data_IF_284867242662
#
_entry.id   IF_284867242662
#
_cell.length_a   1.000
_cell.length_b   1.000
_cell.length_c   1.000
_cell.angle_alpha   90.00
_cell.angle_beta   90.00
_cell.angle_gamma   90.00
#
_symmetry.space_group_name_H-M   'P 1'
#
loop_
_entity.id
_entity.type
_entity.pdbx_description
1 polymer ?
#
# COMPACT_ATOMS: atom_id res chain seq x y z
N UNK A 1 6.37 -29.39 -14.76
CA UNK A 1 5.57 -27.94 -14.34
C UNK A 1 6.79 -27.94 -13.60
N UNK A 2 7.15 -26.55 -13.87
CA UNK A 2 8.12 -25.45 -13.21
C UNK A 2 7.79 -24.99 -12.03
N UNK A 3 8.56 -25.39 -11.05
CA UNK A 3 8.31 -24.75 -9.33
C UNK A 3 7.45 -23.69 -9.05
N UNK A 4 8.12 -22.60 -10.10
CA UNK A 4 7.40 -21.25 -10.18
C UNK A 4 5.63 -21.47 -10.25
N UNK A 5 5.13 -22.53 -11.67
CA UNK A 5 4.22 -22.83 -11.52
C UNK A 5 3.26 -23.17 -10.72
N UNK A 6 4.11 -24.06 -10.09
CA UNK A 6 3.18 -25.08 -8.52
C UNK A 6 3.09 -23.79 -7.33
N UNK A 7 3.86 -23.36 -7.16
CA UNK A 7 3.83 -21.84 -6.53
C UNK A 7 2.73 -21.00 -6.83
N UNK A 8 2.49 -20.89 -7.75
CA UNK A 8 1.15 -19.92 -8.65
C UNK A 8 -0.09 -20.21 -8.37
N UNK A 9 0.19 -21.69 -8.61
CA UNK A 9 -1.55 -22.62 -8.62
C UNK A 9 -1.58 -22.75 -7.26
N UNK A 10 -0.73 -22.66 -6.36
CA UNK A 10 -1.17 -22.79 -4.78
C UNK A 10 -1.15 -21.69 -4.02
N UNK A 11 -0.51 -20.62 -4.55
CA UNK A 11 -1.41 -18.98 -4.16
C UNK A 11 -2.60 -18.91 -4.63
N UNK A 12 -2.86 -19.34 -5.47
CA UNK A 12 -4.41 -18.88 -6.27
C UNK A 12 -4.99 -20.10 -5.46
N UNK A 13 -4.92 -21.20 -5.30
CA UNK A 13 -6.21 -22.11 -4.38
C UNK A 13 -6.38 -21.38 -2.90
N UNK A 14 -5.17 -20.83 -2.67
CA UNK A 14 -5.10 -20.44 -0.73
C UNK A 14 -5.60 -18.89 -1.11
N UNK A 15 -6.03 -17.87 -1.94
CA UNK A 15 -6.09 -16.49 -2.08
C UNK A 15 -7.50 -16.12 -1.57
N UNK A 16 -8.36 -17.38 -1.42
CA UNK A 16 -9.65 -16.70 -0.28
C UNK A 16 -8.88 -16.74 1.10
N UNK A 17 -8.76 -17.48 1.60
CA UNK A 17 -8.34 -17.79 2.74
C UNK A 17 -7.28 -16.96 3.43
N UNK A 18 -6.61 -16.37 1.81
CA UNK A 18 -5.75 -14.76 2.41
C UNK A 18 -6.76 -13.92 2.91
N UNK A 19 -7.68 -13.26 1.68
CA UNK A 19 -8.32 -12.52 1.84
C UNK A 19 -8.82 -12.33 3.00
N UNK A 20 -9.61 -13.80 3.60
CA UNK A 20 -10.35 -13.53 4.93
C UNK A 20 -9.66 -13.25 5.95
N UNK A 21 -8.32 -14.09 6.03
CA UNK A 21 -7.03 -13.32 7.01
C UNK A 21 -6.85 -12.34 6.89
N UNK A 22 -6.65 -11.59 5.90
CA UNK A 22 -6.63 -9.90 5.44
C UNK A 22 -7.35 -9.17 6.36
N UNK A 23 -8.68 -9.56 6.22
CA UNK A 23 -10.48 -9.19 6.60
C UNK A 23 -10.09 -9.18 8.41
N UNK A 24 -9.77 -10.06 8.81
CA UNK A 24 -9.80 -10.26 10.25
C UNK A 24 -8.43 -9.37 10.92
N UNK A 25 -7.46 -9.07 9.89
CA UNK A 25 -6.52 -8.22 10.38
C UNK A 25 -6.96 -6.41 10.21
N UNK A 26 -7.53 -6.18 9.17
CA UNK A 26 -8.37 -5.39 9.11
C UNK A 26 -9.17 -4.82 9.94
N UNK A 27 -10.32 -5.91 10.68
CA UNK A 27 -11.47 -5.71 11.71
C UNK A 27 -10.29 -5.09 13.00
N UNK A 28 -9.46 -5.87 13.21
CA UNK A 28 -8.38 -5.42 14.18
C UNK A 28 -7.53 -4.01 13.85
N UNK A 29 -7.39 -3.64 13.21
CA UNK A 29 -6.81 -1.89 12.57
C UNK A 29 -7.86 -1.22 12.62
N UNK A 30 -9.37 -1.37 12.56
CA UNK A 30 -10.29 -0.18 12.32
C UNK A 30 -10.60 -0.24 14.31
N UNK A 31 -10.88 -1.43 14.97
CA UNK A 31 -10.91 -1.29 15.88
C UNK A 31 -9.89 -0.67 16.84
N UNK A 32 -8.66 -0.58 16.74
CA UNK A 32 -7.75 0.57 17.32
C UNK A 32 -7.87 1.48 16.62
N UNK A 33 -7.80 2.15 15.55
CA UNK A 33 -7.86 3.29 14.82
C UNK A 33 -9.41 3.63 15.73
N UNK A 34 -11.14 2.72 15.92
CA UNK A 34 -12.21 3.41 16.75
C UNK A 34 -11.53 3.90 17.74
N UNK A 35 -10.61 3.08 18.94
CA UNK A 35 -10.83 3.30 19.95
C UNK A 35 -9.74 4.40 20.44
N UNK A 36 -8.99 5.01 19.33
CA UNK A 36 -8.12 6.14 19.66
C UNK A 36 -8.02 7.48 18.62
N UNK A 37 -9.81 7.42 18.04
CA UNK A 37 -9.71 8.56 17.32
C UNK A 37 -9.15 8.82 16.23
N UNK A 38 -8.68 7.55 15.26
CA UNK A 38 -7.39 7.77 14.19
C UNK A 38 -8.32 7.82 13.13
N UNK A 39 -7.91 8.81 11.94
CA UNK A 39 -8.43 8.54 10.79
C UNK A 39 -7.66 7.45 10.07
N UNK A 40 -8.62 6.88 8.60
CA UNK A 40 -8.18 5.63 7.79
C UNK A 40 -9.55 5.79 6.72
N UNK A 41 -8.87 5.38 5.73
CA UNK A 41 -10.05 5.01 4.99
C UNK A 41 -9.15 3.57 3.65
N UNK A 42 -10.30 3.18 3.37
CA UNK A 42 -10.35 2.13 1.89
C UNK A 42 -9.15 2.25 1.02
N UNK A 43 -8.46 1.88 0.57
CA UNK A 43 -7.91 3.26 -0.77
C UNK A 43 -7.98 1.76 -2.04
N UNK A 44 -7.24 2.14 -2.94
CA UNK A 44 -6.72 1.77 -4.32
C UNK A 44 -7.77 0.25 -4.55
N UNK A 45 -7.53 -0.76 -4.41
CA UNK A 45 -7.64 -2.21 -5.19
C UNK A 45 -9.07 -2.22 -4.32
N UNK A 46 -8.76 -2.26 -2.91
CA UNK A 46 -9.63 -2.16 -1.73
C UNK A 46 -10.60 -1.51 -1.75
N UNK A 47 -10.62 0.06 -1.94
CA UNK A 47 -12.22 0.63 -2.21
C UNK A 47 -12.39 -0.02 -3.80
N UNK A 48 -12.07 0.10 -4.81
CA UNK A 48 -12.48 -0.27 -5.69
C UNK A 48 -13.50 -1.46 -5.58
N UNK A 49 -12.79 -2.98 -4.89
CA UNK A 49 -13.36 -3.94 -4.79
C UNK A 49 -14.56 -3.81 -4.12
N UNK A 50 -14.49 -2.96 -2.65
CA UNK A 50 -15.74 -2.46 -2.19
C UNK A 50 -16.88 -1.69 -3.10
N UNK A 51 -16.57 -0.82 -3.60
CA UNK A 51 -17.44 -0.03 -4.45
C UNK A 51 -17.81 -1.05 -5.66
N UNK A 52 -17.50 -2.07 -6.37
CA UNK A 52 -18.10 -2.49 -7.83
C UNK A 52 -18.10 -4.11 -7.05
N UNK A 53 -17.53 -4.90 -5.94
CA UNK A 53 -17.88 -5.98 -6.16
C UNK A 53 -18.91 -6.72 -4.49
N UNK A 54 -18.26 -5.40 -3.69
CA UNK A 54 -18.96 -5.50 -2.16
C UNK A 54 -18.08 -5.85 -1.24
N UNK A 55 -16.85 -6.14 -1.80
CA UNK A 55 -15.76 -7.30 -1.12
C UNK A 55 -14.46 -6.62 -1.62
N UNK A 56 -13.45 -7.96 -1.80
CA UNK A 56 -13.07 -8.15 -2.74
C UNK A 56 -12.86 -8.05 -3.55
N UNK A 57 -11.99 -8.12 -4.68
CA UNK A 57 -11.77 -8.59 -6.17
C UNK A 57 -11.52 -9.70 -6.22
N UNK A 58 -11.84 -10.27 -7.02
CA UNK A 58 -12.28 -11.63 -6.93
C UNK A 58 -10.26 -12.44 -6.76
N UNK A 59 -9.50 -11.77 -7.95
CA UNK A 59 -8.32 -11.95 -7.59
C UNK A 59 -7.28 -10.94 -7.50
N UNK A 60 -7.56 -10.58 -6.29
CA UNK A 60 -6.86 -9.54 -5.62
C UNK A 60 -6.45 -10.20 -4.42
N UNK A 61 -5.16 -10.07 -3.88
CA UNK A 61 -4.62 -10.62 -2.70
C UNK A 61 -3.82 -9.50 -1.56
N UNK A 62 -4.09 -8.47 -1.82
CA UNK A 62 -3.94 -7.40 -0.96
C UNK A 62 -4.92 -6.71 -0.30
N UNK A 63 -4.75 -5.73 0.84
CA UNK A 63 -5.60 -4.89 1.56
C UNK A 63 -5.00 -3.48 1.55
N UNK A 64 -5.50 -2.91 1.18
CA UNK A 64 -4.80 -1.21 0.89
C UNK A 64 -5.52 -0.23 1.82
N UNK A 65 -4.95 0.46 2.60
CA UNK A 65 -5.57 1.61 3.60
C UNK A 65 -4.71 2.75 3.46
N UNK A 66 -5.32 4.13 3.26
CA UNK A 66 -4.15 5.13 3.64
C UNK A 66 -4.57 6.08 5.04
N UNK A 67 -3.46 6.30 6.19
CA UNK A 67 -4.10 7.33 6.85
C UNK A 67 -2.91 8.51 6.73
N UNK A 68 -3.78 9.86 7.30
CA UNK A 68 -2.82 10.74 7.36
C UNK A 68 -1.79 10.66 7.63
N UNK A 69 -0.65 11.37 7.57
CA UNK A 69 0.72 11.21 8.03
C UNK A 69 0.45 11.38 9.63
N UNK A 70 -0.49 12.46 10.50
CA UNK A 70 -0.14 12.49 11.84
C UNK A 70 -1.11 11.50 12.63
N UNK A 71 -2.29 10.99 11.91
CA UNK A 71 -2.95 9.54 12.31
C UNK A 71 -2.31 8.36 12.22
N UNK A 72 -1.09 8.06 10.99
CA UNK A 72 -0.39 6.99 11.08
C UNK A 72 0.47 6.93 11.92
N UNK A 73 1.55 8.16 12.43
CA UNK A 73 2.41 8.04 13.57
C UNK A 73 1.88 7.81 15.17
N UNK A 74 0.66 8.38 14.52
CA UNK A 74 -0.36 7.79 16.25
C UNK A 74 -0.65 5.98 16.65
N UNK A 75 -0.88 5.69 15.15
CA UNK A 75 -1.32 4.37 14.69
C UNK A 75 -0.23 3.65 15.19
N UNK A 76 1.02 3.97 14.91
CA UNK A 76 2.12 3.12 15.02
C UNK A 76 2.81 3.36 16.86
N UNK A 77 2.31 4.22 17.27
CA UNK A 77 2.56 4.25 19.29
C UNK A 77 1.54 3.24 19.15
N UNK A 78 0.44 3.31 18.95
CA UNK A 78 -1.00 2.69 20.10
C UNK A 78 -0.80 0.91 19.59
N UNK A 79 -0.45 0.83 17.79
CA UNK A 79 -0.32 -0.78 17.69
C UNK A 79 0.56 -1.49 18.17
N UNK A 80 2.16 -0.55 18.54
CA UNK A 80 2.91 -1.20 19.52
C UNK A 80 2.52 -2.05 20.72
N UNK A 81 1.13 -1.39 21.13
CA UNK A 81 0.85 -2.21 22.30
C UNK A 81 -0.52 -2.57 22.65
N UNK A 82 -1.53 -2.41 21.48
CA UNK A 82 -3.07 -3.11 21.39
C UNK A 82 -2.74 -3.67 20.01
N UNK A 83 -1.62 -4.25 19.45
CA UNK A 83 -2.09 -5.30 18.52
C UNK A 83 -1.94 -6.65 19.49
N UNK A 84 -2.83 -7.63 18.88
CA UNK A 84 -3.24 -9.07 19.94
C UNK A 84 -1.85 -9.60 19.02
N UNK A 85 -1.25 -10.64 20.15
CA UNK A 85 0.02 -11.81 20.19
C UNK A 85 -0.52 -12.11 18.51
N UNK A 86 0.77 -12.40 17.97
CA UNK A 86 0.74 -12.82 16.46
C UNK A 86 0.73 -11.85 15.48
N UNK A 87 -0.42 -11.17 15.53
CA UNK A 87 0.22 -9.98 14.92
C UNK A 87 1.85 -8.74 14.73
N UNK A 88 2.16 -8.62 13.91
CA UNK A 88 3.52 -8.05 14.08
C UNK A 88 3.17 -6.35 13.36
N UNK A 89 3.71 -5.28 13.69
CA UNK A 89 3.32 -4.18 12.93
C UNK A 89 4.83 -3.56 12.33
N UNK A 90 4.82 -3.85 11.01
CA UNK A 90 6.30 -4.24 10.46
C UNK A 90 6.29 -2.71 9.51
N UNK A 91 7.71 -1.85 9.94
CA UNK A 91 8.35 -0.51 9.72
C UNK A 91 9.55 -0.60 9.52
N UNK A 92 10.10 0.16 8.87
CA UNK A 92 11.59 0.40 8.38
C UNK A 92 12.36 0.19 9.85
N UNK A 93 11.86 0.71 11.09
CA UNK A 93 12.45 0.59 12.79
C UNK A 93 12.39 -0.57 13.23
N UNK A 94 10.95 -1.16 12.89
CA UNK A 94 10.85 -2.30 13.29
C UNK A 94 10.98 -3.96 12.89
N UNK A 95 11.38 -3.90 11.19
CA UNK A 95 12.15 -4.40 10.93
C UNK A 95 12.54 -4.17 9.36
N UNK A 96 14.49 -3.30 9.81
CA UNK A 96 15.21 -2.84 9.45
C UNK A 96 15.36 -3.87 8.36
N UNK A 97 15.07 -5.15 7.64
CA UNK A 97 15.11 -5.79 6.25
C UNK A 97 14.14 -5.12 5.28
N UNK A 98 13.15 -4.98 6.10
CA UNK A 98 11.68 -4.46 5.29
C UNK A 98 12.34 -2.78 4.69
N UNK A 99 12.48 -2.93 3.54
CA UNK A 99 13.25 -1.59 3.12
C UNK A 99 12.25 -0.68 2.30
N UNK A 100 11.02 -1.45 2.08
CA UNK A 100 10.03 -0.21 1.70
C UNK A 100 9.09 0.52 2.82
N UNK A 101 9.33 1.73 2.20
CA UNK A 101 8.77 3.19 3.49
C UNK A 101 7.08 2.99 3.58
N UNK A 102 6.19 1.72 3.64
CA UNK A 102 5.01 1.48 3.88
C UNK A 102 5.15 0.63 5.43
N UNK A 103 3.86 1.09 5.79
CA UNK A 103 3.37 0.58 7.05
C UNK A 103 2.72 -0.70 6.56
N UNK A 104 3.07 -2.05 7.43
CA UNK A 104 2.02 -3.32 7.52
C UNK A 104 2.07 -3.37 8.48
N UNK A 105 0.63 -4.26 8.90
CA UNK A 105 0.63 -5.37 9.70
C UNK A 105 0.14 -6.29 9.95
N UNK A 106 1.32 -7.35 9.55
CA UNK A 106 1.32 -8.66 9.30
C UNK A 106 1.30 -9.83 10.43
N UNK A 107 0.45 -10.63 9.90
CA UNK A 107 -0.10 -11.67 10.38
C UNK A 107 1.18 -12.90 10.79
N UNK A 108 1.82 -13.45 11.64
CA UNK A 108 3.18 -13.97 12.05
C UNK A 108 3.05 -15.17 11.68
N UNK A 109 1.95 -16.21 12.10
CA UNK A 109 1.42 -17.38 11.80
C UNK A 109 0.93 -17.32 10.30
N UNK A 110 1.41 -17.01 9.58
CA UNK A 110 1.04 -17.02 7.94
C UNK A 110 2.16 -16.85 7.77
N UNK A 111 2.29 -17.21 5.83
CA UNK A 111 3.39 -17.14 5.22
C UNK A 111 2.43 -16.37 3.88
N UNK A 112 3.16 -15.57 3.68
CA UNK A 112 3.37 -14.40 2.16
C UNK A 112 4.58 -13.68 1.45
N UNK A 113 4.36 -15.08 0.27
CA UNK A 113 6.02 -14.28 -0.26
C UNK A 113 5.61 -13.62 -2.11
N UNK A 114 5.86 -12.52 -2.04
CA UNK A 114 5.76 -11.16 -3.13
C UNK A 114 6.10 -11.65 -4.11
N UNK A 115 6.03 -11.08 -5.65
CA UNK A 115 6.48 -11.20 -6.82
C UNK A 115 7.27 -10.75 -6.68
N UNK A 116 8.81 -11.52 -6.87
CA UNK A 116 10.15 -10.42 -6.65
C UNK A 116 10.98 -10.41 -5.48
N UNK A 117 10.22 -11.14 -4.27
CA UNK A 117 10.82 -11.59 -2.92
C UNK A 117 10.88 -13.22 -3.24
N UNK A 118 12.44 -13.16 -2.38
CA UNK A 118 12.52 -14.95 -2.09
C UNK A 118 12.33 -15.10 -0.65
N UNK A 119 12.64 -16.43 -0.66
CA UNK A 119 12.49 -17.12 1.16
C UNK A 119 13.78 -16.49 1.94
N UNK A 120 15.01 -16.28 0.99
CA UNK A 120 16.37 -15.70 1.73
C UNK A 120 15.92 -14.41 2.50
N UNK A 121 15.31 -13.45 2.02
CA UNK A 121 15.30 -12.11 2.82
C UNK A 121 15.08 -12.51 3.99
N UNK A 122 15.73 -11.53 5.01
CA UNK A 122 15.17 -11.87 6.07
C UNK A 122 14.50 -11.04 7.12
N UNK A 123 13.20 -10.51 6.37
CA UNK A 123 12.36 -9.62 6.56
C UNK A 123 10.99 -10.54 7.56
N UNK A 124 10.27 -10.31 8.18
CA UNK A 124 9.35 -10.82 8.77
C UNK A 124 8.03 -10.74 7.35
N UNK A 125 8.02 -12.23 7.16
CA UNK A 125 7.05 -12.83 5.86
C UNK A 125 5.67 -12.83 6.77
N UNK A 126 4.47 -12.76 6.58
CA UNK A 126 2.94 -13.21 6.88
C UNK A 126 2.32 -12.32 6.02
N UNK A 127 0.65 -12.53 5.72
CA UNK A 127 -0.10 -12.12 5.26
C UNK A 127 -0.41 -10.60 5.76
N UNK A 128 -0.49 -9.21 5.44
CA UNK A 128 -0.76 -8.05 5.76
C UNK A 128 -2.05 -7.71 5.03
N UNK A 129 -2.08 -6.43 5.47
CA UNK A 129 -2.60 -5.07 5.41
C UNK A 129 -1.37 -4.09 5.29
N UNK A 130 -1.75 -3.39 4.17
CA UNK A 130 -1.21 -2.38 3.77
C UNK A 130 -1.44 -1.03 4.31
N UNK A 131 -0.48 -0.07 4.67
CA UNK A 131 -1.04 1.06 5.38
C UNK A 131 0.18 2.47 4.64
N UNK A 132 -0.45 3.26 3.61
CA UNK A 132 -0.11 4.38 3.19
C UNK A 132 0.45 5.40 3.92
N UNK A 133 1.07 6.19 4.01
CA UNK A 133 0.93 7.64 4.28
C UNK A 133 0.81 8.80 3.78
N UNK A 134 -0.84 9.39 4.12
CA UNK A 134 -1.34 10.22 3.30
C UNK A 134 -1.16 11.92 3.67
N UNK A 135 -0.70 12.64 2.49
CA UNK A 135 0.03 13.94 3.39
C UNK A 135 -1.01 15.02 2.30
N UNK A 136 -0.99 16.22 2.77
CA UNK A 136 -1.24 17.84 2.08
C UNK A 136 -0.03 17.68 0.20
N UNK A 137 -0.99 17.79 -0.29
CA UNK A 137 -0.20 17.93 -1.89
C UNK A 137 -0.28 19.72 -2.37
N UNK A 138 0.89 20.42 -2.75
CA UNK A 138 0.64 21.85 -3.38
C UNK A 138 -0.78 21.91 -3.97
N UNK A 139 -1.03 23.01 -4.48
CA UNK A 139 -2.60 22.92 -4.93
C UNK A 139 -2.30 23.71 -6.28
N UNK A 140 -1.60 22.66 -6.98
CA UNK A 140 -1.19 22.81 -8.70
C UNK A 140 -1.69 21.61 -9.38
N UNK A 141 -1.65 21.91 -10.85
CA UNK A 141 -2.35 20.87 -11.87
C UNK A 141 -1.57 19.58 -11.38
N UNK A 142 -2.63 18.47 -11.20
CA UNK A 142 -2.48 16.98 -11.50
C UNK A 142 -1.15 16.53 -12.54
N UNK A 143 -0.87 16.99 -13.24
CA UNK A 143 0.23 16.72 -14.03
C UNK A 143 1.22 16.94 -14.22
N UNK A 144 1.47 18.01 -13.46
CA UNK A 144 2.95 18.09 -12.50
C UNK A 144 3.59 17.26 -11.91
N UNK A 145 2.46 16.47 -10.97
CA UNK A 145 2.84 15.84 -10.32
C UNK A 145 2.76 14.34 -10.55
N UNK A 146 2.36 13.63 -11.54
CA UNK A 146 2.48 12.75 -12.33
C UNK A 146 3.90 12.85 -13.09
N UNK A 147 4.86 14.11 -13.44
CA UNK A 147 6.22 13.93 -13.60
C UNK A 147 7.47 14.11 -12.63
N UNK A 148 6.84 14.54 -11.70
CA UNK A 148 7.68 15.34 -10.54
C UNK A 148 7.70 13.44 -9.54
N UNK A 149 6.52 13.13 -9.01
CA UNK A 149 6.72 12.23 -7.94
C UNK A 149 7.22 10.68 -7.97
N UNK A 150 7.03 10.44 -9.53
CA UNK A 150 7.66 9.01 -10.15
C UNK A 150 9.53 9.09 -9.27
N UNK A 151 10.03 10.18 -10.06
CA UNK A 151 11.08 10.39 -10.19
C UNK A 151 12.00 10.50 -8.61
N UNK A 152 10.99 10.35 -7.72
CA UNK A 152 11.64 10.15 -6.05
C UNK A 152 11.08 9.00 -5.80
N UNK A 153 10.08 8.42 -6.27
CA UNK A 153 9.69 6.96 -5.67
C UNK A 153 9.88 5.84 -5.91
N UNK A 154 10.48 6.21 -7.61
CA UNK A 154 10.92 5.02 -8.49
C UNK A 154 13.01 5.09 -8.58
N UNK A 155 13.41 6.23 -8.10
CA UNK A 155 14.49 5.85 -7.63
C UNK A 155 14.82 5.30 -6.61
N UNK A 156 13.92 6.19 -5.14
CA UNK A 156 14.12 5.81 -4.44
C UNK A 156 14.40 4.16 -4.11
N UNK A 157 12.99 3.15 -4.88
CA UNK A 157 12.42 2.01 -4.50
C UNK A 157 14.32 1.19 -5.55
N UNK A 158 14.54 1.93 -6.67
CA UNK A 158 16.12 1.26 -6.90
C UNK A 158 17.09 1.64 -6.24
N UNK A 159 16.96 2.57 -5.89
CA UNK A 159 18.10 2.62 -4.84
C UNK A 159 18.18 1.71 -3.36
N UNK A 160 16.67 1.27 -3.04
CA UNK A 160 16.73 0.71 -1.58
C UNK A 160 16.41 -0.91 -2.21
N UNK A 161 16.63 -1.36 -3.53
CA UNK A 161 16.90 -2.59 -4.06
C UNK A 161 17.75 -3.71 -3.63
N UNK A 162 18.28 -4.70 -3.59
CA UNK A 162 19.62 -5.51 -3.18
C UNK A 162 20.09 -5.29 -4.89
N UNK A 163 21.51 -5.05 -5.01
CA UNK A 163 22.61 -4.60 -5.82
C UNK A 163 23.39 -5.83 -5.47
N UNK A 164 23.63 -6.22 -6.48
CA UNK A 164 25.13 -7.22 -6.29
C UNK A 164 26.37 -6.09 -6.34
N UNK A 165 27.12 -5.91 -5.87
CA UNK A 165 28.47 -4.85 -6.43
C UNK A 165 28.63 -5.14 -7.61
N UNK A 166 28.69 -4.38 -8.35
CA UNK A 166 28.95 -4.20 -10.25
C UNK A 166 29.48 -2.50 -10.14
N UNK A 167 29.78 -2.36 -11.83
CA UNK A 167 30.22 -1.43 -11.86
C UNK A 167 28.32 -0.88 -12.24
N UNK A 168 28.07 -1.37 -12.98
CA UNK A 168 26.63 -1.14 -13.28
C UNK A 168 25.79 -0.50 -11.96
N UNK A 169 25.87 -1.45 -10.99
CA UNK A 169 25.16 -0.95 -9.69
C UNK A 169 26.03 0.29 -9.08
N UNK A 170 27.02 0.64 -9.38
CA UNK A 170 27.72 1.53 -8.89
C UNK A 170 27.27 2.84 -9.82
N UNK A 171 27.18 2.72 -11.11
CA UNK A 171 26.82 4.01 -11.86
C UNK A 171 25.19 4.01 -11.79
N UNK A 172 24.57 3.34 -11.31
CA UNK A 172 22.92 3.43 -11.13
C UNK A 172 23.10 3.84 -9.74
N UNK A 173 23.37 3.94 -8.50
CA UNK A 173 23.71 4.51 -7.66
C UNK A 173 24.08 6.37 -7.53
N UNK A 174 24.56 6.59 -8.52
CA UNK A 174 25.25 7.55 -8.62
C UNK A 174 23.76 8.57 -9.68
N UNK A 175 23.52 7.66 -10.36
CA UNK A 175 22.47 8.29 -11.36
C UNK A 175 21.12 8.45 -10.81
N UNK A 176 20.45 7.41 -9.98
CA UNK A 176 19.79 7.60 -9.37
C UNK A 176 20.14 8.04 -7.93
N UNK A 177 20.95 8.21 -7.49
CA UNK A 177 21.16 9.46 -6.09
C UNK A 177 21.30 10.97 -6.47
N UNK A 178 21.28 11.15 -8.24
CA UNK A 178 21.23 12.62 -8.36
C UNK A 178 19.33 12.81 -8.85
N UNK A 179 18.77 12.10 -9.21
CA UNK A 179 17.55 11.71 -9.94
C UNK A 179 16.56 12.11 -8.63
N UNK A 180 17.04 11.58 -7.01
CA UNK A 180 16.37 11.41 -6.39
C UNK A 180 16.29 12.75 -5.32
N UNK A 181 17.95 13.19 -5.20
CA UNK A 181 17.86 14.80 -5.04
C UNK A 181 17.43 15.51 -6.16
N UNK A 182 17.38 15.61 -6.68
CA UNK A 182 16.67 16.60 -8.04
C UNK A 182 15.09 16.44 -7.92
N UNK A 183 14.57 15.63 -7.81
CA UNK A 183 13.08 15.03 -7.75
C UNK A 183 12.73 15.70 -6.11
N UNK A 184 13.83 15.22 -5.20
CA UNK A 184 12.88 16.05 -3.95
C UNK A 184 13.44 17.85 -3.56
N UNK A 185 14.30 18.11 -4.84
CA UNK A 185 14.51 19.72 -4.46
C UNK A 185 13.20 20.16 -5.45
N UNK A 186 12.70 19.59 -6.43
CA UNK A 186 11.94 20.41 -7.43
C UNK A 186 10.43 20.10 -6.47
N UNK A 187 10.15 19.23 -4.89
CA UNK A 187 9.30 19.06 -4.40
C UNK A 187 9.06 19.85 -3.34
N UNK A 188 10.52 20.22 -2.91
CA UNK A 188 10.83 21.17 -1.90
C UNK A 188 10.48 22.83 -2.25
N UNK A 189 10.80 22.83 -3.79
CA UNK A 189 9.93 24.41 -4.71
C UNK A 189 8.75 24.12 -4.87
N UNK A 190 7.83 22.89 -5.17
CA UNK A 190 6.49 23.29 -5.60
C UNK A 190 5.82 22.61 -4.13
N UNK A 191 6.56 22.39 -2.83
CA UNK A 191 5.56 22.70 -1.70
C UNK A 191 6.09 24.26 -0.87
N UNK A 192 6.86 25.26 -1.53
CA UNK A 192 6.23 26.65 -1.57
C UNK A 192 4.65 27.18 -1.49
N UNK A 193 4.19 26.61 -2.56
CA UNK A 193 2.58 26.48 -2.76
C UNK A 193 1.69 26.14 -1.83
N UNK A 194 0.25 26.81 -1.52
CA UNK A 194 -0.73 26.93 -0.91
C UNK A 194 -0.87 25.06 -0.57
N UNK A 195 -1.60 24.32 0.04
CA UNK A 195 -1.54 22.92 0.69
C UNK A 195 -2.97 22.43 1.21
N UNK A 196 -3.83 23.06 0.58
CA UNK A 196 -5.18 23.20 0.97
C UNK A 196 -6.24 21.92 0.52
N UNK A 197 -6.37 22.10 -0.96
CA UNK A 197 -7.01 21.65 -1.21
C UNK A 197 -7.33 19.90 -2.16
N UNK A 198 -5.33 19.68 -2.07
CA UNK A 198 -5.06 18.21 -2.15
C UNK A 198 -4.38 17.69 -1.70
N UNK A 199 -4.70 16.02 -1.41
CA UNK A 199 -3.98 14.96 -0.60
C UNK A 199 -3.62 14.21 -1.61
N UNK A 200 -2.94 13.43 -1.43
CA UNK A 200 -1.62 12.05 -1.78
C UNK A 200 -1.15 11.10 -1.41
N UNK A 201 -0.77 9.90 -1.56
CA UNK A 201 0.17 9.30 -0.73
C UNK A 201 1.55 9.78 -0.67
N UNK A 202 2.33 9.39 0.32
CA UNK A 202 3.51 10.51 0.44
C UNK A 202 4.42 10.17 -1.05
N UNK A 203 5.24 11.02 -1.11
CA UNK A 203 6.03 10.71 -2.70
C UNK A 203 7.11 10.23 -2.40
N UNK A 204 7.87 9.42 -1.33
CA UNK A 204 8.60 8.09 -1.24
C UNK A 204 7.51 6.64 -1.99
N UNK A 205 6.59 6.45 -1.92
CA UNK A 205 5.31 5.48 -2.12
C UNK A 205 4.43 5.86 -2.99
N UNK A 206 4.28 7.02 -3.27
CA UNK A 206 3.28 7.55 -4.65
C UNK A 206 4.24 7.05 -5.87
N UNK A 207 3.71 5.97 -7.16
CA UNK A 207 4.64 5.37 -7.86
C UNK A 207 3.99 6.14 -9.32
N UNK A 208 2.47 6.68 -8.92
CA UNK A 208 1.81 7.23 -10.16
C UNK A 208 2.13 9.05 -9.66
N UNK A 209 2.30 9.50 -8.60
CA UNK A 209 1.56 10.77 -8.47
C UNK A 209 0.14 11.57 -8.73
N UNK A 210 -0.63 10.21 -8.58
CA UNK A 210 -1.97 10.57 -8.39
C UNK A 210 -2.40 11.39 -7.15
N UNK A 211 -3.01 12.54 -7.27
CA UNK A 211 -3.67 12.92 -6.25
C UNK A 211 -4.90 13.31 -6.21
N UNK A 212 -5.78 12.84 -4.77
CA UNK A 212 -7.15 13.65 -4.79
C UNK A 212 -7.69 15.15 -4.27
N UNK A 213 -8.28 15.77 -4.63
CA UNK A 213 -9.23 16.83 -3.94
C UNK A 213 -9.81 16.29 -2.16
N UNK A 214 -9.15 17.31 -1.66
CA UNK A 214 -9.68 17.15 -0.34
C UNK A 214 -11.25 16.88 -0.28
N UNK A 215 -11.74 17.67 -0.91
CA UNK A 215 -13.26 17.73 -0.99
C UNK A 215 -14.08 16.23 -0.94
N UNK A 216 -13.36 15.59 -2.40
CA UNK A 216 -13.62 14.24 -2.36
C UNK A 216 -13.38 12.82 -1.65
N UNK A 217 -12.60 13.62 -0.19
CA UNK A 217 -11.51 12.85 0.52
C UNK A 217 -13.28 13.19 1.49
N UNK A 218 -13.10 13.90 2.33
CA UNK A 218 -13.59 14.42 3.91
C UNK A 218 -14.58 15.36 3.40
N UNK A 219 -15.75 15.42 4.43
CA UNK A 219 -15.74 14.06 5.55
C UNK A 219 -15.72 13.18 5.05
N UNK A 220 -15.12 12.14 5.87
CA UNK A 220 -15.06 10.42 5.49
C UNK A 220 -16.85 9.85 5.66
N UNK A 221 -16.77 9.23 4.70
CA UNK A 221 -18.19 8.52 5.11
C UNK A 221 -17.61 7.23 5.45
N UNK A 222 -18.84 6.29 5.00
CA UNK A 222 -18.31 4.36 5.47
C UNK A 222 -19.11 3.66 4.47
N UNK A 223 -18.45 2.42 4.06
CA UNK A 223 -18.91 1.90 3.00
C UNK A 223 -18.19 0.01 3.49
N UNK A 224 -19.58 -0.64 2.94
CA UNK A 224 -19.40 -2.16 3.03
C UNK A 224 -18.41 -2.71 2.18
N UNK A 225 -17.81 -3.38 3.16
CA UNK A 225 -16.96 -4.40 2.48
C UNK A 225 -16.53 -5.91 3.09
N UNK A 226 -17.29 -6.63 2.07
CA UNK A 226 -17.60 -8.16 2.37
C UNK A 226 -18.64 -8.28 3.94
N UNK A 227 -18.45 -8.51 5.05
CA UNK A 227 -19.50 -8.75 5.94
C UNK A 227 -19.23 -7.52 7.15
N UNK A 228 -18.57 -6.67 6.74
CA UNK A 228 -18.12 -5.45 7.66
C UNK A 228 -18.21 -4.00 6.90
N UNK A 229 -18.35 -3.34 8.21
CA UNK A 229 -18.06 -1.76 7.07
C UNK A 229 -17.13 -1.01 7.61
N UNK A 230 -17.05 0.23 6.93
CA UNK A 230 -15.10 0.79 7.15
C UNK A 230 -15.29 2.02 6.29
N UNK A 231 -14.62 2.56 6.52
CA UNK A 231 -14.46 4.27 6.24
C UNK A 231 -13.97 4.15 5.31
N UNK A 232 -14.57 5.08 4.23
CA UNK A 232 -14.01 5.67 2.79
C UNK A 232 -14.18 7.04 2.76
N UNK A 233 -13.74 7.69 1.82
CA UNK A 233 -13.92 8.75 0.90
C UNK A 233 -15.28 9.10 0.67
N UNK A 234 -15.65 10.47 1.33
CA UNK A 234 -17.15 11.57 0.43
C UNK A 234 -17.33 10.86 -0.54
N UNK A 235 -16.68 11.30 -1.58
CA UNK A 235 -17.06 10.94 -3.06
C UNK A 235 -15.85 10.01 -3.80
N UNK A 236 -16.31 8.53 -3.47
CA UNK A 236 -15.82 7.11 -3.70
C UNK A 236 -15.57 7.50 -5.45
N UNK A 237 -16.50 7.49 -5.94
CA UNK A 237 -16.44 8.04 -7.85
C UNK A 237 -15.40 9.07 -8.16
N UNK A 238 -15.17 10.20 -7.63
CA UNK A 238 -14.46 11.18 -7.78
C UNK A 238 -13.39 10.38 -7.68
N UNK A 239 -12.98 9.47 -6.49
CA UNK A 239 -11.46 9.23 -6.00
C UNK A 239 -11.35 7.93 -6.53
N UNK A 240 -11.47 7.61 -7.01
CA UNK A 240 -11.54 6.40 -8.08
C UNK A 240 -11.04 6.78 -9.69
N UNK A 241 -11.76 7.33 -10.16
CA UNK A 241 -11.57 8.36 -11.50
C UNK A 241 -10.24 8.43 -11.09
N UNK A 242 -9.62 9.39 -10.06
CA UNK A 242 -8.50 9.75 -10.17
C UNK A 242 -7.26 8.75 -10.21
N UNK A 243 -7.79 7.61 -9.64
CA UNK A 243 -6.66 6.73 -9.77
C UNK A 243 -6.62 5.63 -10.76
N UNK A 244 -8.21 5.47 -11.47
CA UNK A 244 -8.17 4.34 -12.62
C UNK A 244 -8.68 4.82 -13.90
N UNK A 245 -9.30 5.93 -14.02
CA UNK A 245 -9.96 6.65 -14.83
C UNK A 245 -11.67 5.83 -14.93
N UNK A 246 -11.69 4.91 -15.82
CA UNK A 246 -12.92 4.47 -15.88
C UNK A 246 -13.01 2.87 -15.49
N UNK A 247 -13.11 3.31 -14.08
CA UNK A 247 -12.77 1.69 -12.72
C UNK A 247 -13.56 0.97 -13.05
N UNK A 248 -14.94 1.26 -13.41
CA UNK A 248 -16.13 0.31 -13.83
C UNK A 248 -15.85 -0.95 -14.58
N UNK A 249 -14.72 -0.85 -15.57
CA UNK A 249 -14.39 -1.91 -16.70
C UNK A 249 -13.92 -2.72 -15.96
N UNK A 250 -14.42 -4.10 -16.00
CA UNK A 250 -13.09 -4.97 -15.60
C UNK A 250 -12.14 -5.74 -16.48
N UNK A 251 -11.52 -5.90 -16.26
CA UNK A 251 -9.99 -5.71 -17.18
C UNK A 251 -10.30 -7.55 -17.61
N UNK A 252 -9.20 -7.88 -18.91
CA UNK A 252 -9.66 -9.35 -19.45
C UNK A 252 -8.48 -10.08 -18.43
N UNK A 253 -8.89 -11.48 -18.30
CA UNK A 253 -8.93 -12.65 -17.83
C UNK A 253 -7.48 -12.82 -17.37
N UNK A 254 -6.78 -12.55 -18.85
CA UNK A 254 -5.22 -12.98 -19.10
C UNK A 254 -3.99 -11.66 -18.37
N UNK A 255 -5.26 -10.00 -18.01
CA UNK A 255 -4.72 -9.34 -16.99
C UNK A 255 -4.82 -9.29 -15.60
N UNK A 256 -5.82 -10.32 -15.09
CA UNK A 256 -5.66 -10.43 -13.92
C UNK A 256 -4.78 -10.72 -12.83
N UNK A 257 -4.08 -10.73 -12.08
CA UNK A 257 -3.11 -11.13 -11.62
C UNK A 257 -3.22 -11.37 -10.14
N UNK A 258 -2.24 -12.56 -9.66
CA UNK A 258 -2.45 -12.89 -8.36
C UNK A 258 -0.78 -11.93 -7.83
N UNK A 259 -0.32 -10.82 -7.10
CA UNK A 259 0.55 -10.52 -6.97
C UNK A 259 1.70 -11.79 -6.13
N UNK A 260 1.23 -12.41 -5.47
CA UNK A 260 1.54 -13.71 -4.31
C UNK A 260 1.98 -14.35 -5.25
N UNK A 261 3.74 -15.09 -4.70
CA UNK A 261 4.00 -15.99 -5.57
C UNK A 261 3.83 -17.74 -4.66
N UNK A 262 3.60 -16.90 -3.31
CA UNK A 262 3.13 -18.54 -2.96
C UNK A 262 2.53 -17.78 -1.43
N UNK A 263 1.35 -18.70 -1.12
CA UNK A 263 0.66 -17.76 0.04
C UNK A 263 0.56 -19.48 0.48
N UNK A 264 0.73 -19.24 2.36
CA UNK A 264 0.08 -20.12 3.25
C UNK A 264 -0.81 -19.43 4.45
N UNK A 265 -2.11 -19.48 4.38
CA UNK A 265 -2.47 -18.52 5.41
C UNK A 265 -2.09 -19.24 6.91
N UNK A 266 -1.82 -20.19 6.94
CA UNK A 266 -1.82 -21.25 8.49
C UNK A 266 -0.44 -22.21 8.53
N UNK A 267 0.20 -21.46 9.67
CA UNK A 267 1.96 -22.30 9.22
C UNK A 267 1.45 -23.55 10.58
N UNK A 268 0.43 -23.75 11.25
CA UNK A 268 -0.13 -24.83 11.87
C UNK A 268 -0.23 -25.86 11.37
N UNK A 269 -0.14 -25.95 10.63
CA UNK A 269 -0.76 -27.07 9.37
C UNK A 269 -0.08 -27.43 8.45
#
# INVERSE_FOLDING_TARGET
MDDKELLRKLAKKNLRACQLKQLEILKVIDGICKRNGIQYWLDSGTLLGAVRHGGFIPWDDDIDIVMPLGDLRRFERVAAKELPDGLFLQTTKTDPSAKEPIVKVRDLQSLYIEGGDNFVTPYKKGIYVDIFPFVAYPDLAPGLFHKVIPIISKSNSILHHFHRYSLRAFAEFFWFGAKLCAGWLMWGLLSLYPKKNRMGTAPLVNGTGNTHRRSSIFPLTTIRFEDSVFPAPADTDAYLRDLFGDYMQIPPADKRQVHAVYINPDLSR
#
